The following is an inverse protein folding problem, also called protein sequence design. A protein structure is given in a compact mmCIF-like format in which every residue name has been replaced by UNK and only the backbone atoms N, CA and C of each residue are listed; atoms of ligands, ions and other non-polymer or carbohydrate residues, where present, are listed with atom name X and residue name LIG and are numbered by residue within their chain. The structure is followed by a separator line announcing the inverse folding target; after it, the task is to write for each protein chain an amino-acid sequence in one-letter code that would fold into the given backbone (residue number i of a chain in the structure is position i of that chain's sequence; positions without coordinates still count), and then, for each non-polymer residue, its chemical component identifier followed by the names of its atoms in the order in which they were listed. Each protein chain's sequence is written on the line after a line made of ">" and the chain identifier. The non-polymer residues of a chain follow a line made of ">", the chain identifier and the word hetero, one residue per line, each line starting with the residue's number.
data_IF_269613998214
#
_entry.id   IF_269613998214
#
_cell.length_a   1.000
_cell.length_b   1.000
_cell.length_c   1.000
_cell.angle_alpha   90.00
_cell.angle_beta   90.00
_cell.angle_gamma   90.00
#
_symmetry.space_group_name_H-M   'P 1'
#
loop_
_entity.id
_entity.type
_entity.pdbx_description
1 polymer ?
#
# COMPACT_ATOMS: atom_id res chain seq x y z
N UNK A 1 4.08 3.25 29.71
CA UNK A 1 4.30 1.83 29.72
C UNK A 1 5.24 1.85 28.87
N UNK A 2 6.42 1.07 28.85
CA UNK A 2 7.29 0.54 28.21
C UNK A 2 7.92 -0.35 27.74
N UNK A 3 8.31 -0.71 26.57
CA UNK A 3 8.81 -2.30 26.17
C UNK A 3 10.53 -2.26 26.35
N UNK A 4 10.61 -0.87 27.33
CA UNK A 4 11.83 -0.99 27.42
C UNK A 4 12.57 -0.75 28.82
N UNK A 5 13.94 -1.12 29.56
CA UNK A 5 14.42 -0.27 30.60
C UNK A 5 15.60 -0.70 30.64
N UNK A 6 16.30 -0.15 31.86
CA UNK A 6 17.81 -0.33 31.85
C UNK A 6 18.20 -1.13 33.31
N UNK A 7 19.24 -1.85 32.37
CA UNK A 7 19.92 -2.50 33.94
C UNK A 7 21.43 -2.18 34.16
N UNK A 8 21.92 -1.60 35.00
CA UNK A 8 23.19 -1.01 35.25
C UNK A 8 23.86 -0.62 33.66
N UNK A 9 23.10 0.75 33.12
CA UNK A 9 23.42 1.10 32.18
C UNK A 9 23.34 0.01 30.82
N UNK A 10 22.64 -1.19 31.02
CA UNK A 10 22.15 -1.73 29.82
C UNK A 10 21.30 -1.45 29.64
N UNK A 11 20.56 -1.46 28.33
CA UNK A 11 19.15 -1.84 27.82
C UNK A 11 18.73 -3.17 27.96
N UNK A 12 17.31 -3.09 28.26
CA UNK A 12 16.52 -4.54 28.61
C UNK A 12 15.32 -3.91 27.71
N UNK A 13 14.76 -5.17 26.73
CA UNK A 13 13.78 -4.97 26.25
C UNK A 13 13.07 -6.38 26.47
N UNK A 14 11.68 -6.19 26.89
CA UNK A 14 10.76 -7.10 27.13
C UNK A 14 10.72 -8.13 26.05
N UNK A 15 10.76 -7.74 24.96
CA UNK A 15 10.74 -8.70 23.90
C UNK A 15 11.87 -9.69 23.54
N UNK A 16 12.51 -9.78 24.51
CA UNK A 16 13.94 -10.40 24.94
C UNK A 16 13.29 -11.54 25.78
N UNK A 17 12.24 -11.08 26.69
CA UNK A 17 12.00 -12.56 27.48
C UNK A 17 10.78 -13.46 27.03
N UNK A 18 10.81 -14.61 27.07
CA UNK A 18 9.55 -15.51 27.40
C UNK A 18 9.16 -15.28 28.35
N UNK A 19 7.52 -16.54 28.73
CA UNK A 19 6.94 -16.59 30.14
C UNK A 19 7.99 -16.52 31.54
N UNK A 20 8.65 -17.58 31.23
CA UNK A 20 9.93 -17.92 32.39
C UNK A 20 10.82 -16.92 32.61
N UNK A 21 11.47 -16.61 31.72
CA UNK A 21 12.29 -15.55 31.73
C UNK A 21 12.48 -14.07 32.37
N UNK A 22 10.55 -13.77 31.95
CA UNK A 22 10.07 -12.46 32.10
C UNK A 22 9.66 -12.61 34.02
N UNK A 23 9.58 -13.66 34.52
CA UNK A 23 9.31 -14.49 36.13
C UNK A 23 10.27 -14.73 36.96
N UNK A 24 11.18 -14.82 36.57
CA UNK A 24 12.73 -14.87 36.15
C UNK A 24 13.25 -13.59 36.78
N UNK A 25 13.05 -12.56 35.73
CA UNK A 25 13.34 -11.48 35.84
C UNK A 25 12.83 -10.48 36.43
N UNK A 26 11.17 -10.70 37.02
CA UNK A 26 10.36 -10.40 37.69
C UNK A 26 11.15 -10.88 39.51
N UNK A 27 11.42 -11.92 39.82
CA UNK A 27 11.47 -12.23 41.14
C UNK A 27 13.11 -11.77 41.15
N UNK A 28 14.29 -11.66 40.62
CA UNK A 28 15.55 -11.15 40.98
C UNK A 28 15.54 -9.60 41.01
N UNK A 29 14.22 -8.54 40.19
CA UNK A 29 14.06 -7.35 40.66
C UNK A 29 13.64 -7.27 41.86
N UNK A 30 12.40 -7.83 42.35
CA UNK A 30 12.08 -7.85 43.32
C UNK A 30 12.73 -7.57 44.54
N UNK A 31 14.22 -8.45 44.72
CA UNK A 31 15.03 -8.44 44.96
C UNK A 31 16.14 -7.02 45.73
N UNK A 32 16.58 -7.19 44.38
CA UNK A 32 17.78 -6.41 43.70
C UNK A 32 17.61 -4.77 43.52
N UNK A 33 15.90 -4.56 43.06
CA UNK A 33 15.68 -3.28 42.48
C UNK A 33 16.75 -2.53 41.37
N UNK A 34 16.88 -3.57 40.88
CA UNK A 34 18.23 -2.97 39.50
C UNK A 34 18.18 -2.63 38.58
N UNK A 35 16.71 -2.57 38.38
CA UNK A 35 16.05 -2.15 36.92
C UNK A 35 15.21 -0.49 37.03
N UNK A 36 15.85 0.65 36.03
CA UNK A 36 15.48 1.52 35.89
C UNK A 36 14.40 1.93 34.63
N UNK A 37 13.50 2.87 34.76
CA UNK A 37 12.70 3.05 33.53
C UNK A 37 14.06 4.11 33.16
N UNK A 38 14.18 4.17 31.49
CA UNK A 38 14.65 4.72 30.56
C UNK A 38 14.26 6.50 30.67
N UNK A 39 13.20 6.63 31.15
CA UNK A 39 12.74 8.21 30.55
C UNK A 39 13.02 9.38 32.18
N UNK A 40 12.88 8.55 33.09
CA UNK A 40 13.18 9.18 34.38
C UNK A 40 14.23 8.58 35.37
N UNK A 41 15.03 7.20 34.83
CA UNK A 41 15.31 6.56 36.49
C UNK A 41 14.71 5.93 37.11
N UNK A 42 13.24 6.14 37.13
CA UNK A 42 12.37 5.51 38.61
C UNK A 42 12.17 4.27 38.65
N UNK A 43 12.30 3.82 39.78
CA UNK A 43 12.35 2.28 39.42
C UNK A 43 11.23 1.00 38.80
N UNK A 44 11.18 0.04 38.22
CA UNK A 44 10.66 -0.34 37.33
C UNK A 44 9.85 -1.92 38.23
N UNK A 45 8.32 -1.32 37.72
CA UNK A 45 7.32 -3.01 38.43
C UNK A 45 7.28 -3.56 36.65
N UNK A 46 7.59 -4.78 36.73
CA UNK A 46 7.73 -5.74 35.37
C UNK A 46 5.58 -6.33 35.25
N UNK A 47 5.16 -5.97 34.40
CA UNK A 47 3.41 -6.28 34.44
C UNK A 47 3.48 -6.86 32.84
N UNK A 48 1.84 -7.14 32.69
CA UNK A 48 1.22 -7.99 31.28
C UNK A 48 0.30 -6.94 30.75
N UNK A 49 -0.31 -6.43 29.68
CA UNK A 49 -1.38 -6.13 29.12
C UNK A 49 -2.39 -7.00 29.38
N UNK A 50 -3.86 -6.82 29.51
CA UNK A 50 -4.80 -7.38 28.88
C UNK A 50 -4.94 -8.29 27.42
N UNK A 51 -3.70 -8.06 26.80
CA UNK A 51 -3.80 -9.10 25.51
C UNK A 51 -2.09 -9.53 25.87
N UNK A 52 -1.83 -9.63 26.80
CA UNK A 52 -0.25 -10.57 27.16
C UNK A 52 0.61 -9.83 26.79
N UNK A 53 0.79 -8.49 26.25
CA UNK A 53 1.91 -8.24 25.98
C UNK A 53 2.70 -8.12 27.51
N UNK A 54 4.28 -8.14 27.18
CA UNK A 54 4.52 -8.01 28.99
C UNK A 54 5.73 -6.80 28.54
N UNK A 55 5.76 -5.62 30.02
CA UNK A 55 5.94 -4.24 30.03
C UNK A 55 6.50 -3.64 31.08
N UNK A 56 7.24 -2.55 31.18
CA UNK A 56 8.09 -2.35 32.29
C UNK A 56 7.02 -0.99 32.65
N UNK A 57 6.80 -0.87 33.80
CA UNK A 57 6.09 0.19 34.42
C UNK A 57 6.59 0.78 35.85
N UNK A 58 6.44 2.35 35.85
CA UNK A 58 6.90 2.66 37.03
C UNK A 58 6.33 2.05 38.39
N UNK A 59 6.76 2.06 38.97
CA UNK A 59 6.89 1.08 40.67
C UNK A 59 5.95 1.80 41.28
N UNK A 60 5.77 3.10 41.12
CA UNK A 60 5.46 3.39 42.04
C UNK A 60 4.86 4.68 41.14
N UNK A 61 3.49 5.77 41.31
CA UNK A 61 3.12 6.73 40.58
C UNK A 61 3.68 7.59 40.99
N UNK A 62 4.28 8.72 39.87
CA UNK A 62 5.18 10.03 39.84
C UNK A 62 5.14 10.87 39.20
N UNK A 63 5.46 11.93 38.97
CA UNK A 63 5.54 13.02 38.34
C UNK A 63 5.93 12.71 37.01
N UNK A 64 6.29 11.82 35.69
CA UNK A 64 6.72 11.38 34.96
C UNK A 64 5.17 11.16 33.89
N UNK A 65 4.93 11.89 33.02
CA UNK A 65 3.84 12.27 31.95
C UNK A 65 4.15 11.55 31.00
N UNK A 66 5.40 10.08 31.16
CA UNK A 66 4.88 9.71 29.60
C UNK A 66 3.81 9.27 29.34
N UNK A 67 3.61 9.23 28.51
CA UNK A 67 2.21 8.23 27.89
C UNK A 67 2.04 6.90 27.68
N UNK A 68 0.63 6.58 27.83
CA UNK A 68 0.30 5.05 28.46
C UNK A 68 0.01 4.64 26.93
N UNK A 69 0.30 3.71 26.09
CA UNK A 69 0.16 3.27 25.02
C UNK A 69 -1.30 2.50 25.62
N UNK A 70 -2.18 1.77 24.91
CA UNK A 70 -3.17 1.31 24.85
C UNK A 70 -2.66 -0.37 24.48
N UNK A 71 -3.00 -1.71 24.91
CA UNK A 71 -3.36 -2.82 25.28
C UNK A 71 -2.49 -3.17 23.76
N UNK A 72 -3.67 -2.75 23.05
CA UNK A 72 -3.43 -2.83 21.27
C UNK A 72 -2.01 -2.20 20.97
N UNK A 73 -1.66 -1.24 21.34
CA UNK A 73 -0.38 -0.38 20.62
C UNK A 73 0.94 -1.20 21.12
N UNK A 74 0.07 -1.69 21.70
CA UNK A 74 1.54 -2.28 22.92
C UNK A 74 1.78 -3.49 22.04
N UNK A 75 0.68 -4.71 22.46
CA UNK A 75 1.00 -5.68 21.17
C UNK A 75 1.10 -5.55 19.53
N UNK A 76 1.28 -4.62 19.16
CA UNK A 76 1.20 -4.61 17.84
C UNK A 76 2.84 -3.38 17.65
N UNK A 77 3.53 -3.05 19.03
CA UNK A 77 5.08 -2.92 18.44
C UNK A 77 5.69 -4.31 18.95
N UNK A 78 5.38 -4.83 20.03
CA UNK A 78 5.67 -6.81 20.60
C UNK A 78 5.97 -7.35 19.13
N UNK A 79 4.74 -7.26 18.50
CA UNK A 79 4.72 -8.14 17.00
C UNK A 79 5.74 -7.19 16.52
N UNK A 80 6.10 -6.06 15.97
CA UNK A 80 7.04 -5.78 14.92
C UNK A 80 8.36 -5.41 15.22
N UNK A 81 8.69 -5.41 16.79
CA UNK A 81 9.74 -6.22 17.17
C UNK A 81 10.39 -7.65 17.47
N UNK A 82 9.39 -8.31 17.39
CA UNK A 82 9.47 -9.64 17.16
C UNK A 82 10.29 -10.08 15.81
N UNK A 83 9.00 -9.60 14.60
CA UNK A 83 8.96 -9.71 13.59
C UNK A 83 10.79 -9.38 13.01
N UNK A 84 10.91 -7.97 13.09
CA UNK A 84 12.61 -6.81 12.79
C UNK A 84 13.20 -8.45 13.21
N UNK A 85 13.04 -8.84 14.31
CA UNK A 85 14.27 -10.05 14.96
C UNK A 85 14.21 -11.19 13.62
N UNK A 86 13.40 -11.80 13.77
CA UNK A 86 13.34 -13.00 13.02
C UNK A 86 13.67 -12.81 11.62
N UNK A 87 13.03 -11.45 10.86
CA UNK A 87 13.84 -10.80 9.56
C UNK A 87 15.27 -10.98 9.56
N UNK A 88 16.05 -11.22 11.34
CA UNK A 88 17.74 -10.86 11.36
C UNK A 88 18.78 -9.25 11.18
N UNK A 89 17.29 -8.61 11.30
CA UNK A 89 17.39 -7.00 11.38
C UNK A 89 18.22 -6.59 12.92
N UNK A 90 18.80 -5.67 13.58
CA UNK A 90 18.76 -5.20 14.48
C UNK A 90 17.69 -4.58 15.22
N UNK A 91 17.20 -4.56 16.34
CA UNK A 91 16.20 -3.77 16.68
C UNK A 91 15.73 -2.79 17.93
N UNK A 92 15.57 -1.47 17.73
CA UNK A 92 15.66 -0.98 18.83
C UNK A 92 13.62 -0.46 19.15
N UNK A 93 13.58 -0.17 20.62
CA UNK A 93 12.18 0.28 20.77
C UNK A 93 12.27 1.57 21.67
N UNK A 94 11.26 2.47 20.83
CA UNK A 94 11.01 3.73 21.98
C UNK A 94 12.47 4.73 21.85
N UNK A 95 13.08 5.02 20.24
CA UNK A 95 14.06 5.64 20.00
C UNK A 95 13.30 6.72 20.05
N UNK A 96 14.11 7.73 20.91
CA UNK A 96 13.91 9.46 20.58
C UNK A 96 14.28 9.48 19.73
N UNK A 97 14.00 10.41 18.63
CA UNK A 97 14.65 11.29 17.30
C UNK A 97 15.33 12.37 17.99
N UNK A 98 16.09 13.36 16.86
CA UNK A 98 16.57 14.36 17.13
C UNK A 98 15.72 15.46 17.69
N UNK A 99 16.37 15.92 18.75
CA UNK A 99 15.28 17.18 19.14
C UNK A 99 15.03 18.40 18.47
N UNK A 100 13.59 19.09 18.22
CA UNK A 100 13.27 19.60 17.32
C UNK A 100 12.96 20.56 18.40
N UNK A 101 12.28 21.95 18.11
CA UNK A 101 11.63 23.33 18.64
C UNK A 101 10.56 22.98 19.13
N UNK A 102 9.57 21.82 18.91
CA UNK A 102 8.17 21.18 19.25
C UNK A 102 8.03 20.33 20.43
N UNK A 103 9.75 19.82 20.68
CA UNK A 103 9.35 18.87 21.42
C UNK A 103 10.03 17.37 21.28
N UNK A 104 11.26 16.31 21.09
CA UNK A 104 11.82 15.54 20.29
C UNK A 104 10.40 14.57 20.23
N UNK A 105 10.81 13.64 19.52
CA UNK A 105 9.71 12.88 18.81
C UNK A 105 10.25 11.52 18.88
N UNK A 106 9.12 10.18 19.26
CA UNK A 106 10.03 9.26 19.26
C UNK A 106 9.59 8.01 18.05
N UNK A 107 10.41 7.53 17.68
CA UNK A 107 10.27 5.81 16.59
C UNK A 107 9.29 4.93 17.84
N UNK A 108 8.52 4.13 17.26
CA UNK A 108 8.30 2.91 18.19
C UNK A 108 9.00 1.72 18.20
N UNK A 109 9.12 1.47 16.79
CA UNK A 109 10.62 0.09 16.34
C UNK A 109 10.95 0.84 15.26
N UNK A 110 12.41 0.64 15.47
CA UNK A 110 13.06 0.57 14.34
C UNK A 110 14.38 -0.49 13.96
N UNK A 111 14.50 -0.89 13.10
CA UNK A 111 15.02 -1.82 12.40
C UNK A 111 16.52 -1.36 11.78
N UNK A 112 17.10 -1.99 12.38
CA UNK A 112 19.10 -1.36 11.53
C UNK A 112 19.29 -2.35 11.18
N UNK A 113 20.27 -2.37 9.54
CA UNK A 113 21.07 -3.79 9.30
C UNK A 113 22.39 -2.98 8.62
N UNK A 114 23.03 -3.69 8.89
CA UNK A 114 24.70 -3.31 8.65
C UNK A 114 24.80 -2.67 6.78
N UNK A 115 25.06 -1.67 6.75
CA UNK A 115 25.15 -0.71 5.13
C UNK A 115 23.87 -0.53 4.37
N UNK A 116 22.99 -0.24 5.59
CA UNK A 116 21.44 -0.11 5.06
C UNK A 116 20.98 0.93 5.88
N UNK A 117 19.91 1.80 5.05
CA UNK A 117 18.98 2.75 5.69
C UNK A 117 18.11 1.88 6.76
N UNK A 118 18.14 2.51 7.87
CA UNK A 118 17.36 2.05 8.89
C UNK A 118 15.26 2.30 8.31
N UNK A 119 14.81 2.06 8.96
CA UNK A 119 13.46 1.60 8.83
C UNK A 119 12.52 1.77 10.12
N UNK A 120 11.94 2.55 10.28
CA UNK A 120 10.88 2.45 11.52
C UNK A 120 9.75 2.52 11.16
N UNK A 121 9.24 1.74 12.06
CA UNK A 121 7.57 1.72 12.35
C UNK A 121 6.65 2.43 13.48
N UNK A 122 5.67 3.18 12.40
CA UNK A 122 5.13 3.67 13.87
C UNK A 122 3.65 3.16 13.98
N UNK A 123 3.23 3.32 15.26
CA UNK A 123 1.94 2.86 15.22
C UNK A 123 0.82 4.02 16.20
N UNK A 124 0.43 3.90 15.46
CA UNK A 124 -1.31 4.91 15.52
C UNK A 124 -2.11 4.22 16.26
N UNK A 125 -3.06 4.36 16.84
CA UNK A 125 -4.39 3.70 17.07
C UNK A 125 -5.54 4.58 17.46
N UNK A 126 -5.61 5.84 18.22
CA UNK A 126 -6.16 7.18 18.15
C UNK A 126 -6.14 7.87 17.17
N UNK A 127 -7.10 8.87 17.04
CA UNK A 127 -7.21 9.89 15.52
C UNK A 127 -5.82 10.50 15.68
N UNK A 128 -5.10 10.59 14.62
CA UNK A 128 -3.87 11.69 14.28
C UNK A 128 -4.12 12.42 13.06
N UNK A 129 -4.26 13.84 12.76
CA UNK A 129 -4.04 14.42 11.94
C UNK A 129 -2.85 14.18 10.45
N UNK A 130 -3.56 14.51 9.40
CA UNK A 130 -2.61 13.82 8.43
C UNK A 130 -1.48 15.01 8.17
N UNK A 131 -1.25 16.24 8.61
CA UNK A 131 -0.16 16.85 8.50
C UNK A 131 0.56 16.58 9.93
N UNK A 132 -0.11 16.33 10.74
CA UNK A 132 0.72 15.37 11.94
C UNK A 132 1.78 14.49 11.53
N UNK A 133 0.84 13.24 10.61
CA UNK A 133 1.73 12.55 9.84
C UNK A 133 2.61 13.00 9.06
N UNK A 134 2.56 14.08 8.25
CA UNK A 134 3.15 14.06 7.45
C UNK A 134 4.66 14.92 7.18
N UNK A 135 4.17 15.80 8.94
CA UNK A 135 5.43 16.91 9.54
C UNK A 135 6.24 15.57 10.25
N UNK A 136 6.03 14.64 10.86
CA UNK A 136 6.22 13.14 11.31
C UNK A 136 7.69 12.79 10.19
N UNK A 137 6.63 12.60 9.22
CA UNK A 137 7.35 11.58 8.18
C UNK A 137 8.56 12.54 7.43
N UNK A 138 8.42 14.21 7.25
CA UNK A 138 9.70 14.82 7.23
C UNK A 138 10.68 14.78 8.19
N UNK A 139 10.18 14.82 9.12
CA UNK A 139 11.64 14.75 10.31
C UNK A 139 12.21 13.55 9.98
N UNK A 140 11.52 12.40 9.87
CA UNK A 140 11.68 10.92 10.15
C UNK A 140 12.86 11.01 8.76
N UNK A 141 12.45 11.63 7.51
CA UNK A 141 13.25 11.17 6.27
C UNK A 141 14.18 12.24 6.55
N UNK A 142 14.55 13.14 6.95
CA UNK A 142 15.43 14.24 7.20
C UNK A 142 16.47 13.42 7.87
N UNK A 143 16.33 12.66 8.58
CA UNK A 143 17.30 12.16 9.67
C UNK A 143 17.63 10.75 8.93
N UNK A 144 17.51 10.23 7.86
CA UNK A 144 17.69 9.47 7.04
C UNK A 144 16.84 8.12 6.89
N UNK A 145 15.89 8.61 8.10
CA UNK A 145 15.20 6.96 8.27
C UNK A 145 13.86 6.57 7.10
N UNK A 146 13.60 5.52 7.09
CA UNK A 146 12.35 5.15 6.36
C UNK A 146 11.29 4.78 7.12
N UNK A 147 9.95 5.15 7.00
CA UNK A 147 9.10 5.32 8.10
C UNK A 147 8.10 4.70 7.57
N UNK A 148 7.73 3.50 7.97
CA UNK A 148 5.97 2.89 7.44
C UNK A 148 5.16 2.83 8.53
N UNK A 149 3.55 3.60 8.53
CA UNK A 149 3.04 3.50 9.33
C UNK A 149 1.78 2.76 9.71
N UNK A 150 1.39 2.13 10.69
CA UNK A 150 0.45 1.41 11.04
C UNK A 150 -0.73 2.10 11.99
N UNK A 151 -1.89 2.45 10.84
CA UNK A 151 -2.76 3.23 11.75
C UNK A 151 -4.15 2.44 11.62
N UNK A 152 -5.05 2.79 13.09
CA UNK A 152 -6.64 2.24 12.56
C UNK A 152 -7.41 3.20 12.24
N UNK A 153 -6.95 4.75 12.49
CA UNK A 153 -8.00 4.87 11.72
C UNK A 153 -8.16 5.30 10.15
N UNK A 154 -9.67 5.57 9.14
CA UNK A 154 -9.94 4.86 8.37
C UNK A 154 -9.08 5.93 7.30
N UNK A 155 -9.17 7.07 7.81
CA UNK A 155 -8.10 8.37 6.68
C UNK A 155 -6.73 7.99 6.78
N UNK A 156 -6.04 7.43 5.76
CA UNK A 156 -4.57 7.59 6.27
C UNK A 156 -4.33 7.42 4.55
N UNK A 157 -2.44 8.39 4.68
CA UNK A 157 -1.97 8.57 3.55
C UNK A 157 -1.23 7.19 2.82
N UNK A 158 -1.57 6.52 1.94
CA UNK A 158 -1.25 6.17 1.55
C UNK A 158 -0.43 6.16 0.11
N UNK A 159 0.96 6.85 0.58
CA UNK A 159 1.33 7.42 -0.77
C UNK A 159 2.62 6.61 -0.46
N UNK A 160 3.58 6.70 -1.75
CA UNK A 160 4.81 6.67 -1.42
C UNK A 160 5.92 7.40 -0.95
N UNK A 161 5.53 8.29 -0.59
CA UNK A 161 6.59 9.01 0.12
C UNK A 161 6.20 8.69 1.80
N UNK A 162 5.01 8.78 2.12
CA UNK A 162 4.16 8.27 2.99
C UNK A 162 3.79 6.62 3.38
N UNK A 163 4.51 6.23 3.14
CA UNK A 163 3.74 4.43 3.28
C UNK A 163 2.90 4.41 4.66
N UNK A 164 1.57 4.16 4.33
CA UNK A 164 0.40 4.41 6.20
C UNK A 164 -0.56 2.85 5.75
N UNK A 165 -0.54 2.06 7.01
CA UNK A 165 -1.42 0.72 6.42
C UNK A 165 -2.60 0.96 7.64
N UNK A 166 -3.59 0.11 7.17
CA UNK A 166 -4.74 0.00 8.15
C UNK A 166 -4.68 -0.77 9.27
N UNK A 167 -4.47 -0.87 10.45
CA UNK A 167 -4.69 -1.70 11.33
C UNK A 167 -4.85 -2.13 12.03
N UNK A 168 -5.21 -3.25 12.05
CA UNK A 168 -6.78 -3.69 12.78
C UNK A 168 -6.40 -4.83 14.12
N UNK A 169 -6.98 -5.28 14.85
CA UNK A 169 -6.77 -6.51 16.16
C UNK A 169 -7.75 -7.50 15.68
N UNK A 170 -7.58 -8.69 15.57
CA UNK A 170 -8.18 -9.62 15.43
C UNK A 170 -8.38 -10.58 16.67
N UNK A 171 -9.70 -10.10 17.54
CA UNK A 171 -9.78 -10.18 19.23
C UNK A 171 -9.60 -11.88 19.60
N UNK A 172 -10.62 -12.69 18.32
CA UNK A 172 -10.09 -13.94 18.15
C UNK A 172 -8.35 -14.83 18.36
N UNK A 173 -8.29 -14.39 17.62
CA UNK A 173 -6.68 -14.93 17.32
C UNK A 173 -5.54 -14.07 18.38
N UNK A 174 -5.89 -12.89 18.83
CA UNK A 174 -5.20 -12.04 19.53
C UNK A 174 -3.90 -11.48 18.80
N UNK A 175 -4.13 -11.48 17.36
CA UNK A 175 -3.04 -10.83 16.46
C UNK A 175 -3.88 -9.32 15.91
N UNK A 176 -3.02 -8.78 15.71
CA UNK A 176 -2.83 -7.35 14.95
C UNK A 176 -2.70 -7.93 13.31
N UNK A 177 -3.56 -7.54 12.65
CA UNK A 177 -3.53 -7.63 10.99
C UNK A 177 -3.46 -6.01 10.24
N UNK A 178 -2.87 -6.30 9.20
CA UNK A 178 -2.41 -4.90 8.41
C UNK A 178 -3.45 -5.35 7.08
N UNK A 179 -3.85 -3.91 7.06
CA UNK A 179 -4.75 -4.05 5.68
C UNK A 179 -4.68 -3.17 4.59
N UNK A 180 -4.39 -3.62 3.14
CA UNK A 180 -3.97 -3.09 2.12
C UNK A 180 -5.03 -1.99 1.39
N UNK A 181 -5.15 -0.95 0.61
CA UNK A 181 -5.95 -0.48 0.28
C UNK A 181 -6.54 -1.13 -1.16
N UNK A 182 -8.19 -0.83 -0.68
CA UNK A 182 -8.63 -1.87 -2.28
C UNK A 182 -8.92 -0.20 -3.11
N UNK A 183 -9.76 -1.45 -4.54
CA UNK A 183 -9.76 -0.34 -5.78
C UNK A 183 -10.37 0.69 -5.22
N UNK A 184 -11.57 1.00 -4.40
CA UNK A 184 -12.11 1.87 -4.13
C UNK A 184 -11.54 2.81 -2.73
N UNK A 185 -10.43 2.09 -2.11
CA UNK A 185 -10.21 3.69 -1.31
C UNK A 185 -9.36 4.85 -1.18
N UNK A 186 -10.28 5.61 -1.20
CA UNK A 186 -9.67 7.53 -1.33
C UNK A 186 -9.36 7.60 0.29
N UNK A 187 -8.49 8.25 0.77
CA UNK A 187 -8.26 9.35 2.21
C UNK A 187 -9.76 9.97 2.14
N UNK A 188 -9.95 10.63 1.60
CA UNK A 188 -10.94 11.73 1.52
C UNK A 188 -12.76 11.13 1.72
N UNK A 189 -12.96 10.19 1.08
CA UNK A 189 -14.50 8.93 1.63
C UNK A 189 -14.24 8.25 2.53
N UNK A 190 -12.84 7.79 2.55
CA UNK A 190 -13.07 6.72 3.85
C UNK A 190 -13.57 7.12 5.18
N UNK A 191 -14.12 6.61 5.74
CA UNK A 191 -15.59 7.02 7.12
C UNK A 191 -15.67 5.34 7.60
N UNK A 192 -15.85 5.69 9.00
CA UNK A 192 -16.58 4.46 9.79
C UNK A 192 -16.86 3.46 9.08
N UNK A 193 -17.96 4.56 8.56
CA UNK A 193 -19.47 3.99 7.73
C UNK A 193 -19.59 3.06 6.89
N UNK A 194 -18.22 3.19 5.47
CA UNK A 194 -17.88 2.88 4.28
C UNK A 194 -16.90 2.04 4.26
N UNK A 195 -15.73 1.50 5.39
CA UNK A 195 -14.61 1.25 5.15
C UNK A 195 -13.95 -0.02 5.97
N UNK A 196 -14.97 -0.58 6.23
CA UNK A 196 -15.22 -2.06 6.49
C UNK A 196 -15.90 -2.86 5.30
N UNK A 197 -15.74 -2.46 4.25
CA UNK A 197 -16.49 -3.58 2.70
C UNK A 197 -15.01 -4.05 2.08
N UNK A 198 -15.32 -5.10 1.85
CA UNK A 198 -14.23 -5.95 0.57
C UNK A 198 -13.29 -5.23 -0.41
N UNK A 199 -14.32 -4.02 -0.73
CA UNK A 199 -13.47 -3.45 -1.91
C UNK A 199 -12.71 -1.89 -1.58
N UNK A 200 -12.42 -1.71 0.09
CA UNK A 200 -11.58 -0.33 0.76
C UNK A 200 -10.86 -0.89 0.69
N UNK A 201 -10.28 -2.71 1.13
CA UNK A 201 -9.14 -2.55 1.32
C UNK A 201 -9.30 -4.51 0.99
N UNK A 202 -7.74 -4.74 0.61
CA UNK A 202 -7.92 -6.12 -0.69
C UNK A 202 -6.78 -6.80 0.22
N UNK A 203 -6.35 -6.55 0.76
CA UNK A 203 -5.22 -7.67 1.64
C UNK A 203 -5.08 -7.46 2.55
N UNK A 204 -5.06 -8.65 3.37
CA UNK A 204 -5.03 -9.02 4.81
C UNK A 204 -3.88 -9.82 5.65
N UNK A 205 -2.99 -9.17 6.34
CA UNK A 205 -1.89 -9.67 6.35
C UNK A 205 -1.62 -9.82 8.04
N UNK A 206 -0.74 -10.66 8.72
CA UNK A 206 -0.98 -10.72 9.89
C UNK A 206 0.39 -10.14 9.90
N UNK A 207 0.68 -8.74 11.28
CA UNK A 207 1.45 -7.89 11.26
C UNK A 207 2.89 -8.18 11.04
N UNK A 208 3.32 -8.97 11.87
CA UNK A 208 4.72 -9.42 11.67
C UNK A 208 5.01 -10.11 10.56
N UNK A 209 4.15 -11.04 9.73
CA UNK A 209 4.35 -11.56 8.84
C UNK A 209 4.45 -10.59 7.55
N UNK A 210 3.64 -9.40 7.77
CA UNK A 210 4.19 -7.95 6.64
C UNK A 210 5.10 -7.39 7.12
N UNK A 211 5.29 -6.95 8.48
CA UNK A 211 6.80 -6.25 8.58
C UNK A 211 8.17 -7.74 8.18
N UNK A 212 8.33 -8.65 8.30
CA UNK A 212 9.06 -9.34 7.73
C UNK A 212 9.30 -9.67 5.79
N UNK A 213 7.93 -9.42 5.73
CA UNK A 213 8.12 -9.32 4.29
C UNK A 213 8.33 -7.91 3.82
N UNK A 214 7.99 -7.25 4.16
CA UNK A 214 8.24 -5.66 4.03
C UNK A 214 9.83 -5.56 4.01
N UNK A 215 10.67 -5.89 4.99
CA UNK A 215 12.02 -5.67 5.08
C UNK A 215 12.92 -6.93 4.19
N UNK A 216 12.37 -8.16 4.03
CA UNK A 216 12.28 -8.66 2.56
C UNK A 216 12.05 -8.03 1.23
N UNK A 217 11.40 -6.85 1.08
CA UNK A 217 11.51 -6.48 0.02
C UNK A 217 9.68 -6.44 -0.90
N UNK A 218 9.12 -7.86 -0.55
CA UNK A 218 7.77 -8.20 -0.86
C UNK A 218 7.01 -6.65 -0.60
N UNK A 219 6.79 -5.42 0.18
CA UNK A 219 6.41 -4.78 -0.04
C UNK A 219 6.73 -3.41 -1.06
N UNK A 220 5.81 -3.81 -2.14
CA UNK A 220 6.20 -2.90 -3.50
C UNK A 220 5.41 -1.87 -3.87
N UNK A 221 5.33 -0.91 -3.80
CA UNK A 221 4.53 0.52 -4.87
C UNK A 221 4.43 0.79 -6.19
N UNK A 222 3.21 0.37 -7.05
CA UNK A 222 2.96 0.39 -8.15
C UNK A 222 3.61 -0.59 -9.11
N UNK A 223 3.47 -2.35 -8.44
CA UNK A 223 4.21 -3.07 -8.63
C UNK A 223 3.97 -3.81 -10.49
N UNK A 224 2.84 -3.16 -10.63
CA UNK A 224 2.23 -3.54 -12.34
C UNK A 224 3.33 -2.75 -13.59
N UNK A 225 3.86 -1.29 -13.07
CA UNK A 225 5.18 -0.96 -13.62
C UNK A 225 5.86 -1.85 -14.11
N UNK A 226 6.48 -1.99 -15.83
CA UNK A 226 7.09 -2.77 -15.96
C UNK A 226 7.47 -4.19 -16.14
N UNK A 227 5.81 -4.66 -15.91
CA UNK A 227 5.32 -6.53 -15.82
C UNK A 227 4.60 -6.12 -17.36
N UNK A 228 4.81 -7.28 -17.66
CA UNK A 228 4.17 -7.63 -18.84
C UNK A 228 2.75 -7.91 -18.70
N UNK A 229 1.49 -7.32 -19.04
CA UNK A 229 0.16 -7.74 -18.57
C UNK A 229 -0.46 -8.00 -19.77
N UNK A 230 -1.95 -8.59 -19.43
CA UNK A 230 -3.19 -9.01 -20.12
C UNK A 230 -3.62 -7.50 -20.76
N UNK A 231 -3.64 -7.21 -21.50
CA UNK A 231 -4.75 -5.78 -22.27
C UNK A 231 -5.83 -6.39 -22.88
N UNK A 232 -6.79 -6.59 -21.97
CA UNK A 232 -8.17 -7.05 -22.09
C UNK A 232 -9.10 -5.82 -22.78
N UNK A 233 -9.78 -6.11 -24.11
CA UNK A 233 -10.12 -5.12 -25.01
C UNK A 233 -11.41 -4.89 -25.22
N UNK A 234 -12.62 -4.71 -23.98
CA UNK A 234 -13.50 -4.33 -24.20
C UNK A 234 -14.67 -4.11 -24.89
N UNK A 235 -15.51 -4.55 -26.22
CA UNK A 235 -15.91 -4.41 -27.18
C UNK A 235 -17.68 -4.35 -26.73
N UNK A 236 -18.51 -3.63 -27.10
CA UNK A 236 -19.56 -3.56 -27.38
C UNK A 236 -20.38 -3.33 -28.92
N UNK A 237 -20.94 -3.76 -29.15
CA UNK A 237 -21.58 -4.00 -30.86
C UNK A 237 -22.76 -3.36 -30.97
N UNK A 238 -22.91 -2.62 -31.73
CA UNK A 238 -24.01 -1.60 -32.60
C UNK A 238 -24.62 -1.55 -33.84
N UNK A 239 -25.65 -0.83 -34.42
CA UNK A 239 -25.42 -0.51 -35.74
C UNK A 239 -24.84 0.41 -36.08
N UNK A 240 -23.83 0.35 -37.04
CA UNK A 240 -23.38 2.03 -37.43
C UNK A 240 -24.34 2.83 -37.89
N UNK A 241 -24.34 3.69 -37.63
CA UNK A 241 -24.90 4.84 -37.99
C UNK A 241 -25.43 5.26 -39.82
N UNK A 242 -24.20 4.82 -40.46
CA UNK A 242 -23.87 5.14 -41.87
C UNK A 242 -24.30 3.97 -42.33
N UNK A 243 -23.80 3.29 -41.86
CA UNK A 243 -24.51 1.91 -43.44
C UNK A 243 -24.88 0.88 -43.23
N UNK A 244 -25.45 1.18 -41.56
CA UNK A 244 -26.90 -0.11 -40.73
C UNK A 244 -26.13 -1.44 -40.88
N UNK A 245 -25.54 -1.68 -40.55
CA UNK A 245 -24.51 -3.04 -40.29
C UNK A 245 -23.75 -2.81 -39.05
N UNK A 246 -23.90 -3.82 -38.10
CA UNK A 246 -22.71 -4.43 -36.57
C UNK A 246 -22.14 -3.82 -36.86
N UNK A 247 -20.93 -3.11 -35.99
CA UNK A 247 -19.98 -3.29 -35.74
C UNK A 247 -19.33 -2.75 -34.74
N UNK A 248 -18.39 -3.33 -33.75
CA UNK A 248 -17.78 -3.32 -32.32
C UNK A 248 -17.36 -2.11 -32.59
N UNK A 249 -17.69 -1.89 -31.10
CA UNK A 249 -16.58 -0.44 -30.61
C UNK A 249 -15.91 -1.18 -29.21
N UNK A 250 -14.57 -0.58 -29.45
CA UNK A 250 -13.93 -0.65 -28.59
C UNK A 250 -14.01 0.59 -27.37
N UNK A 251 -14.71 0.37 -26.25
CA UNK A 251 -15.44 1.09 -25.06
C UNK A 251 -14.70 1.40 -23.96
N UNK A 252 -13.64 -0.30 -23.22
CA UNK A 252 -12.85 0.15 -22.52
C UNK A 252 -11.77 -0.57 -22.67
N UNK A 253 -10.35 -0.49 -22.06
CA UNK A 253 -9.03 -1.31 -22.21
C UNK A 253 -8.76 -1.53 -20.57
N UNK A 254 -8.43 -2.95 -20.30
CA UNK A 254 -8.35 -3.39 -19.26
C UNK A 254 -6.85 -3.71 -18.83
N UNK A 255 -6.02 -3.46 -18.54
CA UNK A 255 -5.15 -3.87 -17.87
C UNK A 255 -4.63 -4.93 -16.47
N UNK A 256 -5.15 -6.13 -16.87
CA UNK A 256 -5.62 -7.27 -16.10
C UNK A 256 -4.63 -7.70 -15.11
N UNK A 257 -3.98 -6.59 -14.47
CA UNK A 257 -2.73 -6.75 -12.90
C UNK A 257 -2.95 -7.88 -12.26
N UNK A 258 -4.53 -8.13 -11.85
CA UNK A 258 -4.74 -9.05 -11.19
C UNK A 258 -4.67 -10.56 -11.02
N UNK A 259 -4.40 -10.66 -12.93
CA UNK A 259 -3.91 -12.30 -13.06
C UNK A 259 -2.43 -12.51 -12.89
N UNK A 260 -1.90 -11.36 -12.86
CA UNK A 260 -0.36 -11.25 -12.45
C UNK A 260 -0.02 -11.06 -11.41
N UNK A 261 -0.59 -10.52 -10.55
CA UNK A 261 -0.04 -10.02 -9.60
C UNK A 261 -1.49 -9.93 -8.35
N UNK A 262 -1.41 -11.48 -7.36
CA UNK A 262 -2.40 -12.11 -6.63
C UNK A 262 -2.57 -10.42 -5.88
N UNK A 263 -4.12 -9.83 -5.95
CA UNK A 263 -4.54 -9.25 -5.07
C UNK A 263 -3.92 -7.66 -5.60
N UNK A 264 -3.71 -7.69 -6.71
CA UNK A 264 -3.35 -6.25 -7.44
C UNK A 264 -4.80 -5.69 -8.09
N UNK A 265 -5.27 -4.24 -8.37
CA UNK A 265 -5.98 -4.03 -9.19
C UNK A 265 -5.75 -3.97 -10.16
N UNK A 266 -6.95 -4.17 -11.46
CA UNK A 266 -6.64 -3.73 -12.74
C UNK A 266 -6.85 -2.67 -12.88
N UNK A 267 -6.16 -2.28 -14.29
CA UNK A 267 -5.77 -0.31 -14.31
C UNK A 267 -6.67 -0.25 -15.57
N UNK A 268 -8.04 0.33 -15.71
CA UNK A 268 -8.74 0.91 -16.93
C UNK A 268 -8.41 1.82 -17.40
N UNK A 269 -8.72 1.51 -18.96
CA UNK A 269 -8.65 3.55 -19.72
C UNK A 269 -9.55 3.06 -20.65
N UNK A 270 -9.81 4.36 -21.79
CA UNK A 270 -10.51 4.37 -22.62
C UNK A 270 -9.66 4.58 -24.03
N UNK A 271 -10.46 4.30 -25.05
CA UNK A 271 -9.18 4.82 -25.77
C UNK A 271 -8.46 6.20 -26.10
N UNK A 272 -9.65 7.47 -25.50
CA UNK A 272 -9.70 8.89 -25.37
C UNK A 272 -8.44 9.47 -24.56
N UNK A 273 -7.79 8.35 -24.22
CA UNK A 273 -7.37 8.41 -22.48
C UNK A 273 -5.72 8.52 -23.59
N UNK A 274 -5.50 8.18 -24.66
CA UNK A 274 -4.46 7.94 -25.43
C UNK A 274 -4.56 9.01 -26.77
N UNK A 275 -5.65 10.12 -26.97
CA UNK A 275 -5.86 10.97 -28.21
C UNK A 275 -5.42 12.71 -27.90
N UNK A 276 -3.51 12.09 -27.83
CA UNK A 276 -2.78 12.98 -27.82
C UNK A 276 -1.61 13.15 -29.35
N UNK A 277 -1.06 14.32 -29.69
CA UNK A 277 -0.20 14.71 -30.81
C UNK A 277 0.52 13.19 -30.89
N UNK A 278 0.40 12.14 -31.23
CA UNK A 278 0.59 10.88 -31.90
C UNK A 278 1.81 9.90 -31.33
N UNK A 279 1.72 9.92 -29.95
CA UNK A 279 2.42 9.36 -29.24
C UNK A 279 1.25 7.77 -28.79
N UNK A 280 0.23 8.39 -28.31
CA UNK A 280 -0.95 7.55 -27.84
C UNK A 280 -1.66 6.69 -28.70
N UNK A 281 -1.71 7.44 -29.94
CA UNK A 281 -2.61 7.24 -30.91
C UNK A 281 -1.96 6.25 -31.77
N UNK A 282 -0.43 6.02 -31.68
CA UNK A 282 0.12 5.26 -32.62
C UNK A 282 0.78 3.99 -31.46
N UNK A 283 0.97 4.12 -30.21
CA UNK A 283 0.75 3.10 -29.08
C UNK A 283 -0.32 1.93 -29.28
N UNK A 284 -1.51 3.01 -29.43
CA UNK A 284 -2.87 2.04 -29.08
C UNK A 284 -3.01 1.21 -30.63
N UNK A 285 -2.77 1.97 -31.82
CA UNK A 285 -2.76 1.74 -33.27
C UNK A 285 -1.80 0.45 -33.65
N UNK A 286 -0.16 0.61 -33.04
CA UNK A 286 0.47 -0.49 -32.82
C UNK A 286 0.16 -1.44 -32.38
N UNK A 287 -0.61 -1.49 -31.05
CA UNK A 287 -1.05 -2.68 -30.28
C UNK A 287 -2.41 -3.41 -30.57
N UNK A 288 -3.27 -2.61 -31.30
CA UNK A 288 -4.36 -3.09 -31.36
C UNK A 288 -4.49 -2.54 -33.08
N UNK A 289 -3.92 -3.61 -34.05
CA UNK A 289 -3.99 -3.19 -35.60
C UNK A 289 -5.30 -3.50 -35.94
N UNK A 290 -5.30 -2.93 -37.14
CA UNK A 290 -6.75 -2.69 -37.39
C UNK A 290 -6.82 -4.41 -38.53
N UNK A 291 -5.83 -5.17 -38.32
CA UNK A 291 -6.37 -6.91 -38.81
C UNK A 291 -6.78 -7.62 -37.54
N UNK A 292 -6.31 -6.97 -36.31
CA UNK A 292 -6.30 -7.78 -35.73
C UNK A 292 -8.22 -7.57 -34.77
N UNK A 293 -8.27 -6.08 -34.58
CA UNK A 293 -9.59 -5.62 -34.74
C UNK A 293 -10.51 -5.95 -35.37
N UNK A 294 -10.57 -6.52 -36.76
CA UNK A 294 -11.34 -7.14 -37.95
C UNK A 294 -11.29 -8.15 -37.70
N UNK A 295 -10.57 -9.30 -37.24
CA UNK A 295 -10.80 -10.94 -36.73
C UNK A 295 -12.35 -10.81 -35.97
N UNK A 296 -11.98 -9.76 -34.84
CA UNK A 296 -13.33 -9.42 -34.16
C UNK A 296 -14.45 -8.36 -34.49
N UNK A 297 -14.59 -8.33 -35.85
CA UNK A 297 -16.21 -7.43 -35.61
C UNK A 297 -15.59 -5.99 -35.63
N UNK A 298 -14.70 -5.04 -35.54
CA UNK A 298 -14.54 -4.10 -34.46
C UNK A 298 -13.65 -3.28 -36.19
N UNK A 299 -14.14 -1.88 -36.56
CA UNK A 299 -13.31 -1.41 -37.26
C UNK A 299 -12.08 -0.15 -36.70
N UNK A 300 -11.32 0.01 -37.87
CA UNK A 300 -9.48 0.42 -36.72
C UNK A 300 -10.21 1.56 -36.17
N UNK A 301 -9.08 1.79 -35.14
CA UNK A 301 -9.33 2.98 -34.23
C UNK A 301 -8.10 3.43 -34.65
N UNK A 302 -8.32 5.07 -34.78
CA UNK A 302 -7.44 5.97 -35.41
C UNK A 302 -7.91 7.54 -35.00
N UNK A 303 -7.44 8.58 -35.76
CA UNK A 303 -7.60 10.18 -35.88
C UNK A 303 -8.60 9.74 -36.49
N UNK A 304 -9.86 10.79 -36.94
CA UNK A 304 -10.86 10.86 -37.55
C UNK A 304 -11.66 12.63 -37.22
N UNK A 305 -11.71 12.98 -37.93
CA UNK A 305 -12.86 14.42 -38.32
C UNK A 305 -14.25 14.74 -37.78
N UNK A 306 -14.54 14.89 -36.63
CA UNK A 306 -15.71 14.81 -36.12
C UNK A 306 -16.49 16.59 -36.84
N UNK A 307 -17.54 17.14 -37.21
CA UNK A 307 -17.95 18.31 -38.02
C UNK A 307 -18.52 18.55 -36.47
N UNK A 308 -18.81 17.83 -35.69
CA UNK A 308 -19.74 18.32 -34.47
C UNK A 308 -18.74 18.57 -33.26
N UNK A 309 -17.61 18.21 -33.26
CA UNK A 309 -16.66 18.70 -32.62
C UNK A 309 -15.40 19.69 -33.13
N UNK A 310 -15.55 19.91 -34.17
CA UNK A 310 -14.79 20.62 -35.32
C UNK A 310 -13.84 20.40 -35.30
N UNK A 311 -12.75 19.08 -34.82
CA UNK A 311 -11.80 18.83 -34.77
C UNK A 311 -11.43 17.25 -34.93
N UNK A 312 -9.94 16.80 -35.09
CA UNK A 312 -10.16 15.37 -34.91
C UNK A 312 -9.64 14.82 -33.64
N UNK A 313 -10.24 13.66 -33.94
CA UNK A 313 -10.06 13.08 -31.94
C UNK A 313 -9.42 11.38 -32.63
N UNK A 314 -8.83 10.37 -31.45
CA UNK A 314 -9.03 9.20 -32.13
C UNK A 314 -9.86 8.70 -31.41
N UNK A 315 -10.75 7.92 -32.85
CA UNK A 315 -12.12 7.43 -32.52
C UNK A 315 -12.28 6.05 -32.81
N UNK A 316 -13.78 5.54 -32.98
CA UNK A 316 -13.78 4.44 -33.01
C UNK A 316 -14.13 4.12 -34.73
N UNK A 317 -13.77 3.29 -35.20
CA UNK A 317 -14.98 3.09 -36.70
C UNK A 317 -15.27 1.98 -36.79
N UNK A 318 -16.50 1.97 -37.95
CA UNK A 318 -17.32 0.89 -38.74
C UNK A 318 -16.58 0.17 -39.43
N UNK A 319 -16.47 -1.29 -39.33
CA UNK A 319 -15.56 -1.87 -39.46
C UNK A 319 -16.25 -2.35 -41.29
N UNK A 320 -16.98 -2.21 -41.97
CA UNK A 320 -17.51 -1.98 -43.29
C UNK A 320 -17.52 -0.75 -43.77
N UNK A 321 -17.77 0.70 -43.38
CA UNK A 321 -17.52 1.93 -44.15
C UNK A 321 -16.14 2.74 -43.50
N UNK A 322 -15.95 2.73 -42.52
CA UNK A 322 -15.05 3.31 -41.49
C UNK A 322 -15.20 4.76 -41.31
N UNK A 323 -16.87 4.85 -41.18
CA UNK A 323 -17.63 5.88 -40.67
C UNK A 323 -17.02 5.71 -39.04
N UNK A 324 -16.62 7.01 -38.88
CA UNK A 324 -16.69 7.89 -37.26
C UNK A 324 -17.75 7.04 -36.34
N UNK A 325 -17.62 6.46 -35.02
CA UNK A 325 -18.52 6.02 -34.16
C UNK A 325 -18.31 7.11 -33.45
N UNK A 326 -19.05 8.43 -32.37
CA UNK A 326 -18.63 9.14 -31.91
C UNK A 326 -18.89 9.26 -30.46
N UNK A 327 -17.75 9.74 -29.74
CA UNK A 327 -18.07 9.25 -28.15
C UNK A 327 -18.84 9.22 -27.34
N UNK A 328 -19.45 10.50 -27.66
CA UNK A 328 -20.81 11.10 -27.16
C UNK A 328 -21.70 9.82 -26.41
N UNK A 329 -21.36 8.94 -27.89
CA UNK A 329 -22.88 7.41 -27.85
C UNK A 329 -22.30 6.43 -26.83
N UNK A 330 -20.95 6.50 -26.51
CA UNK A 330 -20.24 5.35 -25.89
C UNK A 330 -21.48 5.07 -25.12
N UNK A 331 -21.99 5.88 -23.86
CA UNK A 331 -22.72 5.55 -22.77
C UNK A 331 -23.75 4.22 -22.65
N UNK A 332 -24.42 4.74 -24.10
CA UNK A 332 -25.74 4.09 -24.19
C UNK A 332 -24.77 2.35 -24.90
N UNK A 333 -23.94 1.99 -24.96
CA UNK A 333 -23.41 1.18 -25.13
C UNK A 333 -22.48 0.43 -24.34
N UNK A 334 -22.10 1.48 -23.30
CA UNK A 334 -20.97 0.52 -22.15
C UNK A 334 -21.67 -0.69 -21.10
N UNK A 335 -22.65 -0.66 -21.07
CA UNK A 335 -23.44 -1.54 -19.89
C UNK A 335 -22.94 -3.26 -20.63
N UNK A 336 -23.14 -3.09 -22.27
CA UNK A 336 -22.83 -4.02 -23.25
C UNK A 336 -21.37 -4.56 -23.48
N UNK A 337 -20.38 -3.56 -23.01
CA UNK A 337 -19.27 -3.70 -22.72
C UNK A 337 -18.61 -5.42 -22.79
N UNK A 338 -18.10 -6.03 -23.06
CA UNK A 338 -17.43 -7.16 -22.62
C UNK A 338 -16.07 -7.86 -23.10
N UNK A 339 -15.73 -7.96 -22.31
CA UNK A 339 -13.75 -8.84 -22.74
C UNK A 339 -14.60 -9.48 -24.08
N UNK A 340 -13.41 -8.94 -25.45
CA UNK A 340 -13.84 -10.15 -26.66
C UNK A 340 -12.42 -10.42 -26.82
N UNK A 341 -11.04 -9.77 -26.71
CA UNK A 341 -9.74 -10.58 -26.79
C UNK A 341 -8.65 -9.52 -25.59
N UNK A 342 -7.57 -10.55 -25.50
CA UNK A 342 -6.71 -10.05 -24.75
C UNK A 342 -5.52 -10.24 -25.46
N UNK A 343 -4.55 -9.19 -25.21
CA UNK A 343 -2.66 -8.59 -25.81
C UNK A 343 -2.14 -8.58 -24.95
N UNK A 344 -0.48 -9.83 -25.10
CA UNK A 344 0.11 -9.39 -23.88
C UNK A 344 0.92 -7.72 -23.98
N UNK A 345 0.85 -6.66 -23.04
CA UNK A 345 1.85 -5.73 -23.10
C UNK A 345 2.58 -5.53 -22.50
N UNK A 346 3.73 -5.00 -22.72
CA UNK A 346 4.91 -4.49 -21.33
C UNK A 346 4.23 -3.18 -20.81
N UNK A 347 3.55 -2.90 -19.15
CA UNK A 347 2.69 -2.54 -18.87
C UNK A 347 4.12 -1.11 -18.73
N UNK A 348 4.95 -0.02 -19.26
CA UNK A 348 5.54 0.49 -19.16
C UNK A 348 5.24 2.42 -19.09
N UNK A 349 6.29 2.96 -19.37
CA UNK A 349 6.02 4.56 -19.30
C UNK A 349 5.45 4.95 -20.38
N UNK A 350 4.93 4.22 -21.58
CA UNK A 350 4.86 4.54 -22.28
C UNK A 350 2.89 4.49 -22.38
N UNK A 351 2.49 3.48 -21.40
CA UNK A 351 1.04 3.60 -21.22
C UNK A 351 0.96 4.10 -20.27
N UNK A 352 1.56 4.54 -19.14
CA UNK A 352 1.40 5.15 -18.32
C UNK A 352 1.24 6.31 -18.01
N UNK A 353 2.15 7.28 -18.84
CA UNK A 353 1.96 8.71 -19.32
C UNK A 353 0.64 8.92 -19.46
N UNK A 354 -0.53 8.12 -20.20
CA UNK A 354 -1.42 8.68 -20.88
C UNK A 354 -2.51 8.22 -20.16
N UNK A 355 -2.61 8.12 -18.55
CA UNK A 355 -3.56 7.43 -17.55
C UNK A 355 -3.78 8.63 -17.08
N UNK A 356 -4.89 9.25 -17.15
CA UNK A 356 -5.16 10.53 -16.32
C UNK A 356 -5.03 9.93 -14.63
N UNK A 357 -5.93 9.13 -14.59
CA UNK A 357 -6.29 8.49 -12.85
C UNK A 357 -4.91 7.43 -12.54
N UNK A 358 -4.10 8.03 -12.14
CA UNK A 358 -2.51 7.62 -11.20
C UNK A 358 -2.87 7.30 -10.33
N UNK A 359 -4.66 6.84 -9.81
CA UNK A 359 -4.55 6.09 -8.22
C UNK A 359 -4.51 5.41 -8.48
N UNK A 360 -5.32 4.75 -9.67
CA UNK A 360 -5.65 3.14 -10.43
C UNK A 360 -4.02 2.36 -10.49
N UNK A 361 -2.92 3.22 -10.39
CA UNK A 361 -1.33 3.02 -10.87
C UNK A 361 -0.70 2.87 -8.91
N UNK A 362 -0.52 3.88 -8.66
CA UNK A 362 0.20 4.42 -7.51
C UNK A 362 -0.21 3.89 -6.27
N UNK A 363 -0.29 2.79 -6.18
CA UNK A 363 -0.61 1.52 -4.98
C UNK A 363 -0.02 0.71 -4.62
N UNK A 364 0.14 0.35 -3.24
CA UNK A 364 1.06 -0.21 -2.27
C UNK A 364 0.13 -1.75 -2.59
N UNK A 365 1.59 -2.85 -2.46
CA UNK A 365 1.29 -4.27 -3.01
C UNK A 365 2.39 -4.96 -1.87
N UNK A 366 1.38 -6.26 -1.72
CA UNK A 366 2.49 -6.89 -1.23
C UNK A 366 1.87 -8.63 -1.45
N UNK A 367 3.74 -9.16 -1.70
CA UNK A 367 3.89 -10.21 -2.04
C UNK A 367 3.41 -11.27 -1.44
N UNK A 368 2.18 -11.62 -1.07
CA UNK A 368 1.64 -12.69 0.50
C UNK A 368 1.97 -14.37 -0.16
N UNK A 369 2.69 -14.35 -1.73
CA UNK A 369 3.19 -15.82 -2.03
C UNK A 369 3.97 -16.02 -0.93
N UNK A 370 4.03 -17.87 -0.81
CA UNK A 370 5.33 -18.11 0.14
C UNK A 370 6.26 -18.02 -0.46
N UNK A 371 7.45 -17.71 0.03
CA UNK A 371 8.75 -17.56 -1.25
C UNK A 371 8.86 -19.04 -1.73
N UNK A 372 8.56 -18.66 -3.48
CA UNK A 372 9.99 -19.28 -4.40
C UNK A 372 11.07 -18.03 -4.47
N UNK A 373 12.20 -18.40 -3.95
CA UNK A 373 13.17 -17.64 -3.96
C UNK A 373 13.13 -16.71 -4.64
N UNK A 374 13.99 -15.34 -3.88
CA UNK A 374 13.88 -13.83 -4.87
C UNK A 374 14.48 -14.00 -6.00
N UNK A 375 13.94 -13.97 -7.22
CA UNK A 375 14.48 -13.65 -8.27
C UNK A 375 14.57 -12.24 -8.68
N UNK A 376 16.09 -12.34 -8.73
CA UNK A 376 17.09 -10.62 -8.67
C UNK A 376 16.07 -9.82 -9.99
N UNK A 377 15.51 -8.81 -9.64
CA UNK A 377 14.97 -7.79 -10.68
C UNK A 377 16.61 -7.23 -10.69
N UNK A 378 17.01 -7.23 -11.63
CA UNK A 378 17.87 -6.77 -12.25
C UNK A 378 18.46 -5.13 -11.92
N UNK A 379 19.38 -4.77 -12.09
CA UNK A 379 19.51 -3.52 -11.47
C UNK A 379 19.40 -2.49 -12.63
N UNK A 380 17.98 -1.51 -13.26
CA UNK A 380 17.77 -0.81 -14.59
C UNK A 380 18.57 0.26 -14.49
N UNK A 381 19.86 -0.12 -15.29
CA UNK A 381 20.91 1.31 -15.85
C UNK A 381 20.26 2.19 -15.83
#
# INVERSE_FOLDING_TARGET
>A
MSLKCTSNDQELLSVDFDTEGWENLRARNRKDRALKMTCCGADVALRQTKLGTQYFAHAKKGRCTAGTDTAEVMLAKEAIAKAVRRAGWNVSVETPGTPDEEGGWTLDVQADREGGKPVAFKVQWGRLPLDDVARFQAMSQAAGIRTLWFMRQQSIPVEKATPAFRLSHDVEANMCVVSLPGPYYHPAFASSKNSEGPNYWRQHVELGSFVEGALAGKLRFAPQVGRTLPLDVCVAYTECWRCKKTTGLVIDLCFAASRVLQGAADVTANIYDFDDEGRGAALLMSTLSAETLARHGIGPIKPRYSRTEGQPYLSNGCIHCDALQGRFFDHEVAYDAQPVFSVDVLFDDRWVSHLEDREAIDKWWFDDRPGEGAAEDAPQS
#
